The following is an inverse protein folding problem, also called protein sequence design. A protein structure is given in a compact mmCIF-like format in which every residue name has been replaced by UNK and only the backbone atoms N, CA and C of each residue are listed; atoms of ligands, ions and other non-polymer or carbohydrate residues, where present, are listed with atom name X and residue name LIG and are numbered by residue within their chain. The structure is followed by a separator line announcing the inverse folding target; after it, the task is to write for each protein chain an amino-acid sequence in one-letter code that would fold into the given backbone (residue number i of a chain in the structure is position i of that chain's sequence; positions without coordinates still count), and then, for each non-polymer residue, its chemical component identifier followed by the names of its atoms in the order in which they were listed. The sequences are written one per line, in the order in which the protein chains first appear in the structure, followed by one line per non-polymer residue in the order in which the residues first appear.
data_IF_549028010798
#
_entry.id   IF_549028010798
#
_cell.length_a   1.000
_cell.length_b   1.000
_cell.length_c   1.000
_cell.angle_alpha   90.00
_cell.angle_beta   90.00
_cell.angle_gamma   90.00
#
_symmetry.space_group_name_H-M   'P 1'
#
loop_
_entity.id
_entity.type
_entity.pdbx_description
1 polymer ?
#
# COMPACT_ATOMS: atom_id res chain seq x y z
N UNK A 1 -29.09 -53.30 22.69
CA UNK A 1 -27.36 -52.81 22.72
C UNK A 1 -28.12 -51.48 23.55
N UNK A 2 -28.38 -51.54 24.77
CA UNK A 2 -28.70 -50.47 25.70
C UNK A 2 -27.79 -49.94 26.25
N UNK A 3 -27.93 -48.31 25.56
CA UNK A 3 -27.14 -47.20 25.77
C UNK A 3 -27.51 -46.77 27.26
N UNK A 4 -26.65 -46.74 27.69
CA UNK A 4 -26.77 -45.86 29.43
C UNK A 4 -26.47 -44.59 29.89
N UNK A 5 -27.35 -43.97 28.71
CA UNK A 5 -27.25 -42.39 28.69
C UNK A 5 -27.97 -42.27 29.61
N UNK A 6 -27.15 -41.25 30.53
CA UNK A 6 -27.37 -40.30 31.85
C UNK A 6 -28.93 -39.39 31.42
N UNK A 7 -30.12 -40.18 31.58
CA UNK A 7 -31.42 -40.06 31.46
C UNK A 7 -31.55 -38.07 32.65
N UNK A 8 -32.00 -36.95 32.17
CA UNK A 8 -32.31 -36.04 32.66
C UNK A 8 -33.85 -35.52 32.67
N UNK A 9 -34.60 -35.19 34.10
CA UNK A 9 -36.27 -34.96 33.64
C UNK A 9 -35.90 -33.42 33.04
N UNK A 10 -37.47 -33.43 32.45
CA UNK A 10 -37.40 -31.88 31.72
C UNK A 10 -38.92 -32.02 31.46
N UNK A 11 -39.48 -31.24 32.42
CA UNK A 11 -41.23 -30.39 32.10
C UNK A 11 -40.90 -30.14 30.76
N UNK A 12 -41.85 -30.49 29.84
CA UNK A 12 -42.37 -30.02 28.75
C UNK A 12 -43.04 -28.40 28.91
N UNK A 13 -42.98 -27.92 27.90
CA UNK A 13 -43.11 -26.40 28.24
C UNK A 13 -44.90 -25.70 28.06
N UNK A 14 -45.10 -26.62 26.95
CA UNK A 14 -46.67 -26.86 26.16
C UNK A 14 -47.56 -27.35 27.65
N UNK A 15 -47.70 -28.47 27.58
CA UNK A 15 -48.28 -29.20 28.39
C UNK A 15 -47.79 -29.58 29.96
N UNK A 16 -46.93 -28.97 30.78
CA UNK A 16 -46.27 -29.37 31.53
C UNK A 16 -46.09 -30.49 32.47
N UNK A 17 -45.87 -31.66 30.93
CA UNK A 17 -45.73 -32.98 31.76
C UNK A 17 -44.02 -33.40 32.07
N UNK A 18 -43.74 -33.74 33.03
CA UNK A 18 -42.17 -34.24 33.30
C UNK A 18 -41.69 -35.67 32.52
N UNK A 19 -41.16 -35.35 31.44
CA UNK A 19 -39.96 -36.86 30.64
C UNK A 19 -38.90 -37.11 31.04
N UNK A 20 -38.54 -37.89 31.24
CA UNK A 20 -36.90 -38.26 30.79
C UNK A 20 -36.23 -38.25 29.56
N UNK A 21 -35.30 -37.63 28.90
CA UNK A 21 -34.57 -37.51 27.83
C UNK A 21 -33.30 -37.86 27.86
N UNK A 22 -32.29 -38.26 27.35
CA UNK A 22 -31.19 -38.87 27.25
C UNK A 22 -30.64 -37.61 26.71
N UNK A 23 -28.88 -38.13 27.33
CA UNK A 23 -27.78 -36.40 27.07
C UNK A 23 -27.71 -36.30 25.53
N UNK A 24 -28.21 -35.06 25.21
CA UNK A 24 -28.09 -34.91 23.85
C UNK A 24 -29.08 -34.01 23.17
N UNK A 25 -29.15 -33.81 22.07
CA UNK A 25 -30.55 -33.57 20.89
C UNK A 25 -30.94 -34.73 20.27
N UNK A 26 -31.47 -35.68 20.66
CA UNK A 26 -31.96 -37.50 20.24
C UNK A 26 -33.36 -37.04 18.90
N UNK A 27 -33.43 -37.09 18.03
CA UNK A 27 -34.72 -36.88 17.37
C UNK A 27 -36.22 -38.18 17.93
N UNK A 28 -35.69 -38.90 18.73
CA UNK A 28 -36.77 -39.41 19.64
C UNK A 28 -37.70 -38.71 20.86
N UNK A 29 -37.00 -37.54 21.05
CA UNK A 29 -37.03 -36.98 22.84
C UNK A 29 -38.36 -36.23 22.23
N UNK A 30 -39.72 -36.98 22.60
CA UNK A 30 -40.48 -36.09 22.24
C UNK A 30 -41.10 -36.35 23.32
N UNK A 31 -42.25 -35.07 23.87
CA UNK A 31 -43.55 -35.04 24.67
C UNK A 31 -44.35 -36.34 24.84
N UNK A 32 -44.72 -37.33 25.59
CA UNK A 32 -45.78 -38.34 25.35
C UNK A 32 -46.84 -37.93 25.43
N UNK A 33 -47.04 -36.87 26.01
CA UNK A 33 -48.70 -36.55 26.09
C UNK A 33 -48.91 -35.28 24.72
N UNK A 34 -48.20 -34.40 24.16
CA UNK A 34 -48.77 -33.65 23.38
C UNK A 34 -47.78 -33.39 22.42
N UNK A 35 -46.39 -34.59 22.04
CA UNK A 35 -46.16 -34.64 20.70
C UNK A 35 -44.93 -33.42 20.61
N UNK A 36 -44.43 -32.73 21.47
CA UNK A 36 -43.76 -31.19 21.70
C UNK A 36 -42.10 -31.74 21.72
N UNK A 37 -41.49 -31.47 21.03
CA UNK A 37 -40.38 -31.71 20.72
C UNK A 37 -39.32 -31.52 21.61
N UNK A 38 -38.44 -32.19 22.85
CA UNK A 38 -38.46 -31.36 24.45
C UNK A 38 -37.01 -31.49 24.14
N UNK A 39 -36.11 -32.05 22.98
CA UNK A 39 -34.85 -31.27 22.71
C UNK A 39 -34.83 -30.15 22.25
N UNK A 40 -35.90 -29.75 21.92
CA UNK A 40 -35.44 -27.83 21.94
C UNK A 40 -35.73 -27.13 23.28
N UNK A 41 -36.63 -27.72 24.44
CA UNK A 41 -36.87 -27.35 25.90
C UNK A 41 -35.42 -27.10 26.44
N UNK A 42 -34.69 -28.48 26.30
CA UNK A 42 -33.15 -28.23 26.74
C UNK A 42 -32.96 -26.74 27.49
N UNK A 43 -32.84 -26.51 29.13
CA UNK A 43 -32.00 -25.32 29.12
C UNK A 43 -30.49 -25.81 27.98
N UNK A 44 -29.95 -24.78 27.36
CA UNK A 44 -28.93 -24.38 27.00
C UNK A 44 -27.93 -24.54 27.63
N UNK A 45 -27.21 -25.99 27.76
CA UNK A 45 -25.99 -26.33 28.63
C UNK A 45 -25.47 -25.19 28.12
N UNK A 46 -25.37 -24.50 29.81
CA UNK A 46 -24.43 -23.12 29.40
C UNK A 46 -22.70 -23.41 29.17
N UNK A 47 -21.86 -23.29 28.44
CA UNK A 47 -20.39 -22.89 28.45
C UNK A 47 -19.99 -24.57 28.15
N UNK A 48 -19.09 -24.46 26.99
CA UNK A 48 -18.15 -25.74 26.42
C UNK A 48 -17.07 -24.59 26.65
N UNK A 49 -15.85 -25.15 27.50
CA UNK A 49 -14.28 -24.55 27.54
C UNK A 49 -14.30 -23.70 26.50
N UNK A 50 -13.68 -22.95 27.23
CA UNK A 50 -13.30 -21.95 25.81
C UNK A 50 -12.13 -22.11 25.73
N UNK A 51 -11.39 -23.17 24.80
CA UNK A 51 -10.41 -23.57 24.48
C UNK A 51 -11.32 -24.30 23.01
N UNK A 52 -10.85 -23.27 22.22
CA UNK A 52 -10.90 -24.12 20.44
C UNK A 52 -12.33 -23.74 19.94
N UNK A 53 -13.14 -22.64 20.06
CA UNK A 53 -13.96 -22.10 19.18
C UNK A 53 -13.38 -21.46 18.27
N UNK A 54 -12.92 -21.98 17.20
CA UNK A 54 -12.04 -21.64 15.80
C UNK A 54 -13.77 -21.21 15.32
N UNK A 55 -13.39 -20.03 14.91
CA UNK A 55 -14.37 -18.90 13.96
C UNK A 55 -15.25 -19.44 13.20
N UNK A 56 -14.42 -20.75 12.62
CA UNK A 56 -15.55 -21.40 11.48
C UNK A 56 -16.77 -22.16 11.87
N UNK A 57 -16.94 -21.82 13.33
CA UNK A 57 -18.38 -22.59 13.76
C UNK A 57 -19.71 -21.14 13.48
N UNK A 58 -19.12 -20.28 14.12
CA UNK A 58 -19.82 -19.30 13.75
C UNK A 58 -19.92 -18.52 12.50
N UNK A 59 -18.93 -18.76 11.21
CA UNK A 59 -19.32 -18.50 9.75
C UNK A 59 -20.06 -19.15 9.17
N UNK A 60 -20.60 -20.46 9.51
CA UNK A 60 -21.46 -21.61 9.15
C UNK A 60 -22.79 -21.66 9.82
N UNK A 61 -22.92 -20.19 10.70
CA UNK A 61 -24.64 -20.23 11.08
C UNK A 61 -25.50 -19.25 9.61
N UNK A 62 -25.96 -20.09 9.43
CA UNK A 62 -27.30 -19.04 8.53
C UNK A 62 -27.08 -17.61 9.13
N UNK A 63 -27.29 -16.19 8.75
CA UNK A 63 -28.04 -15.16 9.11
C UNK A 63 -26.56 -14.80 10.57
N UNK A 64 -26.02 -15.48 11.21
CA UNK A 64 -24.66 -14.50 12.02
C UNK A 64 -23.72 -14.06 11.34
N UNK A 65 -23.32 -13.99 10.14
CA UNK A 65 -22.34 -13.30 9.18
C UNK A 65 -22.55 -11.52 9.39
N UNK A 66 -24.27 -11.31 9.68
CA UNK A 66 -24.69 -10.13 9.91
C UNK A 66 -24.12 -8.87 10.80
N UNK A 67 -22.48 -9.53 11.29
CA UNK A 67 -21.88 -8.33 12.45
C UNK A 67 -20.14 -8.43 11.95
N UNK A 68 -20.38 -9.73 11.28
CA UNK A 68 -18.94 -9.04 10.34
C UNK A 68 -18.86 -9.16 8.83
N UNK A 69 -19.02 -8.54 8.03
CA UNK A 69 -18.56 -8.39 6.47
C UNK A 69 -17.02 -8.53 6.90
N UNK A 70 -17.05 -9.61 6.04
CA UNK A 70 -15.61 -10.22 5.88
C UNK A 70 -15.45 -9.31 4.75
N UNK A 71 -14.48 -8.57 4.62
CA UNK A 71 -14.00 -7.39 3.65
C UNK A 71 -13.61 -8.81 2.68
N UNK A 72 -13.64 -8.95 1.63
CA UNK A 72 -13.82 -9.26 0.24
C UNK A 72 -12.45 -8.36 -0.45
N UNK A 73 -11.70 -8.99 -1.27
CA UNK A 73 -10.66 -8.86 -2.24
C UNK A 73 -10.67 -9.41 -3.16
N UNK A 74 -11.14 -8.94 -4.66
CA UNK A 74 -11.07 -9.54 -6.13
C UNK A 74 -9.59 -9.83 -5.88
N UNK A 75 -9.30 -11.25 -7.29
CA UNK A 75 -8.17 -11.53 -7.24
C UNK A 75 -7.45 -11.13 -8.27
N UNK A 76 -6.43 -9.96 -8.17
CA UNK A 76 -6.31 -9.50 -9.66
C UNK A 76 -5.67 -10.37 -10.93
N UNK A 77 -5.46 -11.42 -10.99
CA UNK A 77 -5.19 -12.50 -12.11
C UNK A 77 -6.47 -13.04 -12.16
N UNK A 78 -6.91 -13.23 -11.44
CA UNK A 78 -8.52 -14.33 -11.78
C UNK A 78 -10.19 -13.56 -11.63
N UNK A 79 -10.14 -12.37 -10.85
CA UNK A 79 -11.20 -11.93 -9.91
C UNK A 79 -11.99 -12.78 -9.26
N UNK A 80 -11.25 -14.25 -8.20
CA UNK A 80 -11.73 -15.00 -7.41
C UNK A 80 -11.68 -13.64 -6.13
N UNK A 81 -12.86 -14.15 -5.59
CA UNK A 81 -13.27 -13.08 -4.34
C UNK A 81 -12.71 -14.06 -3.02
N UNK A 82 -11.77 -13.06 -2.11
CA UNK A 82 -10.51 -14.02 -1.38
C UNK A 82 -10.92 -13.34 -0.02
N UNK A 83 -11.01 -13.59 1.37
CA UNK A 83 -10.91 -12.87 2.23
C UNK A 83 -9.50 -12.01 2.32
N UNK A 84 -9.82 -10.69 2.98
CA UNK A 84 -8.87 -9.58 2.48
C UNK A 84 -7.75 -10.28 3.65
N UNK A 85 -7.72 -10.89 4.38
CA UNK A 85 -6.71 -11.34 5.07
C UNK A 85 -5.55 -12.82 4.77
N UNK A 86 -5.82 -13.25 3.28
CA UNK A 86 -5.28 -14.31 3.09
C UNK A 86 -3.79 -13.67 1.91
N UNK A 87 -3.09 -14.55 1.61
CA UNK A 87 -1.61 -13.32 1.50
C UNK A 87 -1.82 -13.82 -0.26
N UNK A 88 -2.55 -15.24 -0.26
CA UNK A 88 -2.05 -15.99 -2.01
C UNK A 88 -3.72 -16.51 -2.39
N UNK A 89 -4.29 -16.25 -3.37
CA UNK A 89 -5.66 -16.50 -3.87
C UNK A 89 -5.87 -18.28 -4.16
N UNK A 90 -7.06 -18.11 -3.30
CA UNK A 90 -7.54 -19.39 -3.03
C UNK A 90 -7.96 -20.58 -4.61
N UNK A 91 -7.74 -20.09 -5.48
CA UNK A 91 -8.07 -20.27 -6.52
C UNK A 91 -7.01 -20.48 -7.69
N UNK A 92 -6.10 -19.70 -7.89
CA UNK A 92 -4.53 -19.54 -8.89
C UNK A 92 -3.79 -19.77 -8.08
N UNK A 93 -3.50 -19.26 -6.49
CA UNK A 93 -2.60 -19.20 -5.94
C UNK A 93 -1.78 -17.92 -6.26
N UNK A 94 -2.08 -17.08 -6.86
CA UNK A 94 -1.87 -15.73 -7.10
C UNK A 94 -1.43 -14.73 -6.04
N UNK A 95 -0.48 -13.86 -6.17
CA UNK A 95 -0.40 -13.09 -4.58
C UNK A 95 -1.49 -11.83 -4.52
N UNK A 96 -2.00 -11.84 -3.68
CA UNK A 96 -3.21 -10.64 -3.38
C UNK A 96 -2.47 -9.52 -3.20
N UNK A 97 -1.39 -9.34 -2.76
CA UNK A 97 -0.50 -7.87 -2.62
C UNK A 97 0.85 -8.22 -3.26
N UNK A 98 0.76 -7.75 -4.23
CA UNK A 98 1.68 -7.80 -5.76
C UNK A 98 2.48 -6.17 -4.87
N UNK A 99 3.97 -6.16 -5.20
CA UNK A 99 4.54 -5.19 -4.87
C UNK A 99 4.24 -4.21 -5.64
N UNK A 100 4.13 -2.98 -5.14
CA UNK A 100 4.24 -1.69 -6.36
C UNK A 100 5.44 -1.85 -7.52
N UNK A 101 4.84 -1.51 -8.54
CA UNK A 101 6.00 -1.24 -9.70
C UNK A 101 7.10 -0.04 -9.31
N UNK A 102 8.02 -0.31 -9.32
CA UNK A 102 9.69 0.57 -9.08
C UNK A 102 8.99 1.56 -9.19
N UNK A 103 9.76 2.88 -9.14
CA UNK A 103 9.09 4.28 -9.11
C UNK A 103 10.06 4.61 -10.78
N UNK A 104 9.54 5.80 -11.46
CA UNK A 104 10.32 5.95 -12.53
C UNK A 104 11.61 6.25 -11.71
N UNK A 105 12.75 6.09 -12.86
CA UNK A 105 14.29 6.61 -12.68
C UNK A 105 13.53 8.53 -12.64
N UNK A 106 14.67 9.32 -11.54
CA UNK A 106 14.52 10.91 -12.00
C UNK A 106 14.87 11.41 -12.89
N UNK A 107 14.38 12.59 -14.10
CA UNK A 107 14.59 12.92 -14.88
C UNK A 107 16.23 13.54 -14.99
N UNK A 108 17.03 13.67 -16.20
CA UNK A 108 18.36 13.84 -16.18
C UNK A 108 18.27 15.25 -15.36
N UNK A 109 19.40 15.69 -14.88
CA UNK A 109 20.12 16.83 -14.26
C UNK A 109 19.89 17.62 -15.57
N UNK A 110 19.64 18.98 -15.27
CA UNK A 110 19.69 20.00 -16.84
C UNK A 110 21.38 20.18 -17.15
N UNK A 111 21.33 20.24 -18.40
CA UNK A 111 22.53 20.66 -19.12
C UNK A 111 23.50 21.65 -18.33
N UNK A 112 24.49 21.96 -18.29
CA UNK A 112 24.69 23.88 -17.78
C UNK A 112 24.50 24.74 -18.88
N UNK A 113 23.94 25.85 -18.73
CA UNK A 113 24.08 26.37 -19.43
C UNK A 113 25.18 27.21 -20.02
N UNK A 114 25.55 27.15 -20.56
CA UNK A 114 26.79 28.40 -21.25
C UNK A 114 26.61 29.93 -21.54
N UNK A 115 26.25 30.33 -20.17
CA UNK A 115 25.96 32.22 -20.30
C UNK A 115 27.74 32.37 -21.36
N UNK A 116 27.67 32.85 -22.60
CA UNK A 116 28.61 33.19 -23.24
C UNK A 116 28.39 35.06 -22.84
N UNK A 117 29.69 35.49 -22.18
CA UNK A 117 29.50 37.00 -22.13
C UNK A 117 29.66 37.69 -23.37
N UNK A 118 28.86 39.30 -23.36
CA UNK A 118 29.14 39.75 -24.34
C UNK A 118 30.16 40.29 -24.69
N UNK A 119 30.55 39.94 -26.39
CA UNK A 119 32.00 40.66 -26.02
C UNK A 119 32.56 41.72 -25.79
N UNK A 120 33.36 41.98 -25.01
CA UNK A 120 33.86 43.37 -24.10
C UNK A 120 34.75 44.22 -25.72
N UNK A 121 34.67 44.75 -25.46
CA UNK A 121 35.12 45.83 -26.64
C UNK A 121 36.66 46.36 -26.13
N UNK A 122 36.99 46.18 -25.72
CA UNK A 122 38.58 45.98 -25.14
C UNK A 122 38.93 47.49 -26.18
N UNK A 123 38.73 48.74 -25.52
CA UNK A 123 38.88 50.28 -26.22
C UNK A 123 40.47 50.40 -26.08
N UNK A 124 41.31 49.93 -27.03
CA UNK A 124 43.05 50.22 -26.70
C UNK A 124 43.25 51.61 -26.43
N UNK A 125 43.36 52.40 -25.44
CA UNK A 125 44.06 53.62 -25.81
C UNK A 125 45.33 53.76 -26.35
N UNK A 126 45.56 54.07 -27.62
CA UNK A 126 46.78 53.90 -28.11
C UNK A 126 47.12 55.31 -28.23
N UNK A 127 48.49 56.49 -28.35
CA UNK A 127 48.37 57.24 -28.93
C UNK A 127 47.79 57.50 -30.39
N UNK A 128 47.46 58.52 -30.89
CA UNK A 128 47.19 58.76 -32.66
C UNK A 128 48.75 58.56 -33.23
N UNK A 129 48.57 56.91 -34.06
CA UNK A 129 49.49 57.14 -34.90
C UNK A 129 50.40 57.89 -35.78
N UNK A 130 49.50 59.48 -36.56
CA UNK A 130 49.54 60.44 -36.80
C UNK A 130 50.25 61.20 -35.84
N UNK A 131 50.08 61.02 -34.92
CA UNK A 131 51.10 62.03 -33.71
C UNK A 131 52.66 61.44 -33.89
N UNK A 132 52.53 60.23 -33.80
CA UNK A 132 53.62 59.53 -33.08
C UNK A 132 54.76 59.71 -34.85
N UNK A 133 53.99 59.60 -35.59
CA UNK A 133 54.49 59.98 -37.32
C UNK A 133 55.33 61.50 -37.22
N UNK A 134 54.52 62.51 -36.65
CA UNK A 134 54.90 63.13 -36.81
C UNK A 134 56.21 63.78 -35.86
N UNK A 135 56.14 63.08 -34.50
CA UNK A 135 56.72 63.56 -33.60
C UNK A 135 58.48 63.09 -34.31
N UNK A 136 58.19 61.72 -35.26
CA UNK A 136 59.34 61.06 -35.18
C UNK A 136 60.55 61.80 -36.42
N UNK A 137 58.89 62.02 -37.59
CA UNK A 137 59.76 63.13 -38.20
C UNK A 137 60.37 64.62 -38.08
N UNK A 138 59.66 65.27 -37.18
CA UNK A 138 60.65 66.14 -36.56
C UNK A 138 61.84 65.84 -35.81
N UNK A 139 61.66 65.16 -35.13
CA UNK A 139 63.15 64.17 -34.36
C UNK A 139 64.53 64.16 -35.52
N UNK A 140 63.91 63.18 -36.47
CA UNK A 140 64.82 63.06 -37.85
C UNK A 140 65.01 64.44 -38.07
N UNK A 141 64.13 65.19 -38.05
CA UNK A 141 64.63 66.40 -39.43
C UNK A 141 65.74 67.37 -38.50
N UNK A 142 65.23 67.41 -37.34
CA UNK A 142 66.32 67.99 -36.58
C UNK A 142 67.71 67.28 -36.36
N UNK A 143 67.42 66.25 -36.54
CA UNK A 143 69.08 65.61 -35.58
C UNK A 143 69.67 65.83 -37.37
N UNK A 144 69.12 65.84 -38.65
CA UNK A 144 69.67 65.71 -39.82
C UNK A 144 70.34 67.37 -39.95
N UNK A 145 69.79 68.67 -39.61
CA UNK A 145 69.60 69.74 -39.53
C UNK A 145 70.90 70.03 -38.95
N UNK A 146 71.64 69.71 -37.31
CA UNK A 146 72.31 69.51 -36.11
C UNK A 146 73.43 68.88 -37.33
N UNK A 147 73.41 67.35 -37.30
CA UNK A 147 74.49 66.99 -38.41
C UNK A 147 74.97 67.67 -39.52
N UNK A 148 74.20 68.26 -40.19
CA UNK A 148 74.26 69.44 -41.58
C UNK A 148 75.03 70.15 -40.54
N UNK A 149 75.01 71.25 -39.68
CA UNK A 149 75.51 72.39 -39.17
C UNK A 149 76.45 72.11 -38.41
N UNK A 150 77.00 70.87 -38.35
CA UNK A 150 78.29 70.36 -37.29
C UNK A 150 78.99 70.01 -37.93
N UNK A 151 78.88 69.54 -39.62
CA UNK A 151 79.85 68.87 -40.65
C UNK A 151 80.53 70.09 -41.33
N UNK A 152 79.44 71.24 -41.33
CA UNK A 152 79.93 72.37 -42.51
C UNK A 152 80.82 73.64 -41.92
#
# INVERSE_FOLDING_TARGET
MTATGTSREITCPECGTITAVGSGRAASDFCPSCDYPLFWAQPRQAARPAEAETDGALNRAPGASGTTVAAVIACPECAEQNLASAGACVRCGADLYPAPPPAPAPPPAPAPVVVNPPAQIVQCSHWPTWLVVLIASVVTAGVVVAAFMIWR
#
